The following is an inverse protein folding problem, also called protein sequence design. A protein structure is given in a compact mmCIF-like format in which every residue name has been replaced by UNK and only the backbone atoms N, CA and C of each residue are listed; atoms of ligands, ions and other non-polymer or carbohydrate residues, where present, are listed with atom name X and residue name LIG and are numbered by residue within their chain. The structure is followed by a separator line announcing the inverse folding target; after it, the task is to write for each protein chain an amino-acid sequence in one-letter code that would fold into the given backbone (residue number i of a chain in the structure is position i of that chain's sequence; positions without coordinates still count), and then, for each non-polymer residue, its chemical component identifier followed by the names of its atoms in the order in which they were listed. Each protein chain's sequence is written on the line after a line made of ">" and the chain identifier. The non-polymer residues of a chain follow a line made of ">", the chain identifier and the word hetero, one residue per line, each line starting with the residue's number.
data_IF_675881844125
#
_entry.id   IF_675881844125
#
_cell.length_a   1.000
_cell.length_b   1.000
_cell.length_c   1.000
_cell.angle_alpha   90.00
_cell.angle_beta   90.00
_cell.angle_gamma   90.00
#
_symmetry.space_group_name_H-M   'P 1'
#
loop_
_entity.id
_entity.type
_entity.pdbx_description
1 polymer ?
#
# COMPACT_ATOMS: atom_id res chain seq x y z
N UNK A 1 -27.95 -3.30 12.01
CA UNK A 1 -27.17 -2.35 10.86
C UNK A 1 -27.08 -3.93 9.44
N UNK A 2 -26.74 -3.16 8.72
CA UNK A 2 -25.69 -4.46 7.02
C UNK A 2 -24.32 -4.15 7.43
N UNK A 3 -24.01 -5.63 7.72
CA UNK A 3 -22.40 -5.89 7.51
C UNK A 3 -21.59 -5.09 6.68
N UNK A 4 -20.57 -4.56 7.17
CA UNK A 4 -19.69 -3.93 5.94
C UNK A 4 -19.16 -4.73 4.59
N UNK A 5 -19.13 -4.75 3.96
CA UNK A 5 -19.28 -5.48 2.36
C UNK A 5 -17.59 -5.31 1.90
N UNK A 6 -16.81 -6.28 1.38
CA UNK A 6 -15.55 -6.50 0.89
C UNK A 6 -15.44 -7.22 0.16
N UNK A 7 -14.77 -6.56 -1.09
CA UNK A 7 -14.83 -7.32 -2.27
C UNK A 7 -13.21 -8.28 -1.98
N UNK A 8 -13.40 -9.18 -1.97
CA UNK A 8 -11.69 -9.89 -2.25
C UNK A 8 -11.23 -10.08 -3.95
N UNK A 9 -10.14 -9.61 -4.40
CA UNK A 9 -9.30 -9.91 -5.63
C UNK A 9 -8.36 -10.05 -5.57
N UNK A 10 -7.86 -12.00 -5.31
CA UNK A 10 -6.65 -12.41 -5.13
C UNK A 10 -5.62 -12.07 -6.02
N UNK A 11 -6.20 -11.94 -7.40
CA UNK A 11 -5.38 -11.98 -8.46
C UNK A 11 -3.95 -13.24 -8.83
N UNK A 12 -2.69 -12.62 -9.24
CA UNK A 12 -1.46 -13.67 -9.50
C UNK A 12 -0.41 -14.01 -8.70
N UNK A 13 -0.16 -15.19 -8.94
CA UNK A 13 1.04 -15.64 -8.56
C UNK A 13 0.85 -15.72 -6.95
N UNK A 14 1.55 -15.43 -6.00
CA UNK A 14 1.34 -14.96 -4.70
C UNK A 14 -0.18 -15.15 -3.98
N UNK A 15 -0.82 -14.35 -4.64
CA UNK A 15 -2.01 -13.06 -3.92
C UNK A 15 -3.04 -14.65 -4.00
N UNK A 16 -3.18 -15.60 -4.19
CA UNK A 16 -4.51 -16.42 -3.61
C UNK A 16 -4.19 -16.59 -2.48
N UNK A 17 -2.54 -17.36 -2.51
CA UNK A 17 -2.21 -18.02 -1.26
C UNK A 17 -2.38 -17.24 -0.23
N UNK A 18 -1.49 -16.24 0.19
CA UNK A 18 -1.57 -15.12 1.05
C UNK A 18 -3.00 -14.10 1.24
N UNK A 19 -4.05 -14.05 0.19
CA UNK A 19 -5.59 -13.75 0.51
C UNK A 19 -5.94 -15.19 1.59
N UNK A 20 -5.50 -16.27 1.44
CA UNK A 20 -6.14 -17.19 1.83
C UNK A 20 -6.25 -17.17 3.34
N UNK A 21 -4.77 -17.11 3.75
CA UNK A 21 -4.81 -16.36 5.16
C UNK A 21 -5.33 -15.12 5.69
N UNK A 22 -5.77 -13.91 4.62
CA UNK A 22 -6.41 -13.20 5.06
C UNK A 22 -7.94 -13.37 5.57
N UNK A 23 -8.39 -14.31 4.65
CA UNK A 23 -9.65 -14.68 4.76
C UNK A 23 -9.89 -15.62 6.22
N UNK A 24 -9.09 -16.48 6.40
CA UNK A 24 -8.69 -16.99 7.73
C UNK A 24 -9.01 -16.11 8.99
N UNK A 25 -8.60 -14.67 8.70
CA UNK A 25 -8.93 -13.58 9.85
C UNK A 25 -9.53 -12.90 9.66
N UNK A 26 -10.36 -13.01 8.67
CA UNK A 26 -11.65 -11.69 8.49
C UNK A 26 -12.69 -13.15 9.49
N UNK A 27 -12.77 -14.28 9.15
CA UNK A 27 -13.81 -14.93 9.84
C UNK A 27 -13.58 -15.10 11.21
N UNK A 28 -12.40 -15.42 11.85
CA UNK A 28 -12.06 -14.98 13.19
C UNK A 28 -12.64 -14.14 14.03
N UNK A 29 -12.29 -12.89 13.32
CA UNK A 29 -13.15 -11.25 14.13
C UNK A 29 -14.75 -11.66 13.86
N UNK A 30 -15.17 -12.28 12.28
CA UNK A 30 -16.75 -13.09 12.70
C UNK A 30 -17.60 -13.91 14.17
N UNK A 31 -16.21 -14.84 14.03
CA UNK A 31 -16.49 -15.67 14.98
C UNK A 31 -17.06 -15.44 16.52
N UNK A 32 -15.61 -14.63 16.62
CA UNK A 32 -14.81 -14.22 17.78
C UNK A 32 -14.89 -12.90 18.66
N UNK A 33 -15.02 -11.80 17.79
CA UNK A 33 -15.39 -10.62 17.83
C UNK A 33 -16.43 -10.15 17.75
N UNK A 34 -17.63 -10.61 17.16
CA UNK A 34 -19.07 -10.11 16.78
C UNK A 34 -18.50 -9.11 15.15
N UNK A 35 -17.61 -9.21 14.59
CA UNK A 35 -17.35 -8.45 13.71
C UNK A 35 -17.90 -9.05 12.49
N UNK A 36 -18.69 -9.04 11.51
CA UNK A 36 -18.94 -10.61 10.67
C UNK A 36 -19.00 -9.04 9.45
N UNK A 37 -18.41 -9.33 8.21
CA UNK A 37 -18.46 -9.36 7.12
C UNK A 37 -19.04 -9.54 6.14
N UNK A 38 -19.70 -8.86 4.91
CA UNK A 38 -19.91 -9.63 3.36
C UNK A 38 -19.26 -9.39 2.84
N UNK A 39 -18.29 -11.03 2.41
CA UNK A 39 -17.22 -11.08 1.64
C UNK A 39 -17.97 -12.08 0.30
N UNK A 40 -17.11 -11.28 -0.78
CA UNK A 40 -17.67 -11.44 -2.29
C UNK A 40 -15.85 -11.63 -2.69
N UNK A 41 -15.75 -12.29 -3.60
CA UNK A 41 -14.35 -13.08 -4.60
C UNK A 41 -15.34 -12.99 -5.76
N UNK A 42 -14.29 -12.20 -6.83
CA UNK A 42 -13.90 -12.66 -7.89
C UNK A 42 -12.71 -11.87 -8.82
N UNK A 43 -12.54 -12.04 -10.21
CA UNK A 43 -10.88 -11.74 -10.42
C UNK A 43 -10.53 -10.78 -10.93
N UNK A 44 -9.11 -10.86 -10.32
CA UNK A 44 -8.13 -9.40 -11.39
C UNK A 44 -6.86 -9.95 -11.95
N UNK A 45 -6.07 -8.93 -12.76
CA UNK A 45 -4.92 -9.75 -13.04
C UNK A 45 -4.99 -10.19 -14.50
N UNK A 46 -3.89 -10.95 -14.42
CA UNK A 46 -3.67 -12.39 -15.39
C UNK A 46 -4.78 -13.24 -15.05
N UNK A 47 -5.47 -13.92 -14.11
CA UNK A 47 -6.46 -14.56 -13.42
C UNK A 47 -7.69 -13.78 -14.49
N UNK A 48 -8.24 -12.94 -14.48
CA UNK A 48 -9.30 -12.45 -15.16
C UNK A 48 -8.89 -12.07 -16.59
N UNK A 49 -8.11 -12.24 -16.99
CA UNK A 49 -7.48 -12.32 -18.59
C UNK A 49 -7.47 -13.55 -18.96
N UNK A 50 -7.26 -14.51 -18.60
CA UNK A 50 -7.43 -15.72 -18.44
C UNK A 50 -8.77 -16.17 -18.90
N UNK A 51 -9.61 -15.77 -17.94
CA UNK A 51 -10.84 -15.78 -18.12
C UNK A 51 -11.93 -15.15 -18.84
N UNK A 52 -11.75 -13.98 -18.88
CA UNK A 52 -12.47 -13.29 -19.70
C UNK A 52 -11.47 -12.15 -20.82
N UNK A 53 -10.29 -12.33 -21.03
CA UNK A 53 -9.70 -11.59 -22.14
C UNK A 53 -9.10 -10.17 -21.97
N UNK A 54 -9.45 -9.62 -20.59
CA UNK A 54 -9.18 -8.24 -19.51
C UNK A 54 -8.39 -8.36 -18.62
N UNK A 55 -7.98 -7.67 -18.02
CA UNK A 55 -7.27 -7.92 -16.80
C UNK A 55 -8.41 -7.26 -15.88
N UNK A 56 -9.61 -6.30 -15.78
CA UNK A 56 -10.40 -6.24 -14.83
C UNK A 56 -11.90 -6.61 -16.18
N UNK A 57 -13.08 -7.29 -15.32
CA UNK A 57 -14.07 -7.30 -16.10
C UNK A 57 -14.85 -5.86 -15.93
N UNK A 58 -15.90 -5.14 -16.70
CA UNK A 58 -16.87 -4.51 -15.81
C UNK A 58 -17.72 -4.79 -14.79
N UNK A 59 -17.88 -5.91 -14.79
CA UNK A 59 -18.79 -6.58 -14.00
C UNK A 59 -17.94 -6.49 -12.24
N UNK A 60 -16.71 -6.77 -12.57
CA UNK A 60 -15.69 -6.83 -11.17
C UNK A 60 -15.65 -5.47 -11.08
N UNK A 61 -15.24 -4.52 -11.87
CA UNK A 61 -15.22 -3.00 -11.86
C UNK A 61 -16.66 -2.41 -10.93
N UNK A 62 -17.83 -3.03 -11.43
CA UNK A 62 -19.03 -2.27 -10.54
C UNK A 62 -19.38 -2.77 -9.01
N UNK A 63 -19.01 -4.07 -8.80
CA UNK A 63 -18.62 -4.75 -7.86
C UNK A 63 -17.71 -3.94 -6.74
N UNK A 64 -16.41 -3.59 -7.16
CA UNK A 64 -15.36 -2.76 -6.88
C UNK A 64 -16.32 -1.22 -6.22
N UNK A 65 -16.68 -0.64 -7.21
CA UNK A 65 -17.74 0.95 -6.55
C UNK A 65 -18.64 0.54 -5.70
N UNK A 66 -19.53 -0.39 -5.16
CA UNK A 66 -20.35 -0.52 -4.57
C UNK A 66 -20.14 -0.93 -3.18
N UNK A 67 -18.86 -1.62 -3.39
CA UNK A 67 -18.63 -2.40 -1.56
C UNK A 67 -17.37 -1.05 -0.86
N UNK A 68 -17.86 -1.64 0.40
CA UNK A 68 -16.78 -0.16 1.65
C UNK A 68 -15.57 -0.19 1.40
N UNK A 69 -15.07 -2.01 1.18
CA UNK A 69 -13.53 -2.12 0.49
C UNK A 69 -13.21 -2.57 -0.12
N UNK A 70 -12.06 -2.71 -1.25
CA UNK A 70 -11.64 -3.65 -1.71
C UNK A 70 -9.93 -4.23 -1.02
N UNK A 71 -10.05 -5.71 -1.11
CA UNK A 71 -8.79 -6.51 -1.20
C UNK A 71 -8.23 -7.40 -1.84
N UNK A 72 -6.77 -6.65 -2.39
CA UNK A 72 -6.37 -7.09 -3.63
C UNK A 72 -5.04 -8.35 -3.31
N UNK A 73 -4.86 -8.91 -3.71
CA UNK A 73 -3.60 -9.77 -3.47
C UNK A 73 -2.59 -9.13 -4.28
N UNK A 74 -2.10 -9.61 -5.48
CA UNK A 74 -1.23 -9.48 -6.30
C UNK A 74 -1.60 -9.54 -7.33
N UNK A 75 -0.54 -8.74 -8.57
CA UNK A 75 -1.53 -8.62 -9.97
C UNK A 75 -0.10 -8.95 -10.63
N UNK A 76 -0.10 -9.82 -12.10
CA UNK A 76 1.19 -9.78 -13.19
C UNK A 76 1.95 -10.91 -13.05
N UNK A 77 2.99 -11.09 -14.13
CA UNK A 77 3.49 -12.36 -14.26
C UNK A 77 4.01 -12.58 -15.39
N UNK A 78 5.58 -13.21 -15.21
CA UNK A 78 5.65 -13.38 -16.89
C UNK A 78 5.43 -14.42 -18.02
N UNK A 79 4.10 -14.93 -17.46
CA UNK A 79 3.46 -15.22 -18.78
C UNK A 79 2.64 -14.21 -19.53
N UNK A 80 2.31 -12.95 -18.92
CA UNK A 80 1.80 -11.69 -19.49
C UNK A 80 2.65 -11.05 -20.07
N UNK A 81 4.31 -11.21 -20.08
CA UNK A 81 5.05 -9.82 -20.94
C UNK A 81 4.87 -9.72 -22.17
N UNK A 82 4.57 -11.12 -22.73
CA UNK A 82 4.22 -10.58 -24.24
C UNK A 82 2.69 -10.21 -24.72
N UNK A 83 2.00 -10.05 -23.74
CA UNK A 83 0.81 -9.19 -23.98
C UNK A 83 0.65 -7.57 -24.51
N UNK A 84 -0.38 -7.25 -25.54
CA UNK A 84 -0.24 -5.67 -25.62
C UNK A 84 -0.99 -4.81 -24.07
N UNK A 85 0.07 -3.56 -24.41
CA UNK A 85 0.40 -3.11 -22.92
C UNK A 85 -1.13 -2.77 -22.42
N UNK A 86 -2.68 -3.06 -23.42
CA UNK A 86 -3.38 -2.27 -22.58
C UNK A 86 -4.13 -3.36 -22.27
N UNK A 87 -3.79 -4.48 -22.52
CA UNK A 87 -4.07 -5.85 -21.45
C UNK A 87 -3.27 -6.45 -20.36
N UNK A 88 -1.85 -5.76 -20.32
CA UNK A 88 -1.61 -6.26 -18.83
C UNK A 88 -2.13 -6.13 -18.05
N UNK A 89 -1.90 -7.42 -16.79
CA UNK A 89 -2.30 -7.30 -15.79
C UNK A 89 -2.72 -6.04 -14.78
N UNK A 90 -1.28 -5.44 -14.77
CA UNK A 90 -1.07 -4.49 -14.11
C UNK A 90 -2.69 -2.97 -14.67
N UNK A 91 -2.73 -3.04 -15.82
CA UNK A 91 -3.82 -2.31 -16.41
C UNK A 91 -5.22 -2.64 -15.79
N UNK A 92 -5.38 -3.55 -14.99
CA UNK A 92 -6.50 -3.55 -14.04
C UNK A 92 -6.37 -3.25 -12.72
N UNK A 93 -5.12 -3.15 -11.98
CA UNK A 93 -4.58 -2.64 -10.98
C UNK A 93 -5.07 -0.95 -11.28
N UNK A 94 -4.26 -0.52 -12.01
CA UNK A 94 -4.77 1.14 -12.70
C UNK A 94 -5.84 1.24 -12.69
N UNK A 95 -6.68 0.52 -13.71
CA UNK A 95 -8.16 0.84 -14.09
C UNK A 95 -8.92 1.03 -12.46
N UNK A 96 -8.69 -0.05 -11.27
CA UNK A 96 -9.28 0.35 -10.15
C UNK A 96 -8.71 1.45 -9.40
N UNK A 97 -7.71 1.66 -9.25
CA UNK A 97 -7.02 3.48 -8.54
C UNK A 97 -7.88 3.93 -9.41
N UNK A 98 -8.11 4.51 -10.53
CA UNK A 98 -8.34 5.58 -11.52
C UNK A 98 -9.80 5.56 -11.72
N UNK A 99 -10.75 4.46 -11.77
CA UNK A 99 -11.87 4.65 -11.50
C UNK A 99 -12.76 4.86 -9.94
N UNK A 100 -12.06 4.23 -9.41
CA UNK A 100 -12.45 4.77 -8.06
C UNK A 100 -12.19 5.69 -7.43
N UNK A 101 -11.13 6.61 -8.01
CA UNK A 101 -10.60 8.02 -7.20
C UNK A 101 -10.13 7.51 -6.75
N UNK A 102 -9.34 6.94 -6.12
CA UNK A 102 -7.98 6.25 -5.35
C UNK A 102 -7.01 7.08 -5.09
N UNK A 103 -6.92 8.25 -4.53
CA UNK A 103 -6.27 9.61 -5.02
C UNK A 103 -4.73 9.31 -3.72
N UNK A 104 -5.50 9.13 -2.38
CA UNK A 104 -3.99 8.93 -1.84
C UNK A 104 -4.21 7.77 -0.77
N UNK A 105 -2.71 6.94 -1.25
CA UNK A 105 -2.12 5.96 -1.09
C UNK A 105 -1.23 5.91 0.30
N UNK A 106 -1.62 5.46 0.80
CA UNK A 106 -0.84 5.19 2.24
C UNK A 106 0.00 3.80 2.60
N UNK A 107 0.98 4.25 2.50
CA UNK A 107 2.48 3.40 2.73
C UNK A 107 3.29 3.37 4.21
N UNK A 108 2.67 2.63 5.08
CA UNK A 108 3.59 2.97 6.57
C UNK A 108 4.84 1.78 6.37
N UNK A 109 6.09 2.90 6.52
CA UNK A 109 7.32 2.01 6.76
C UNK A 109 7.80 1.99 8.36
N UNK A 110 6.94 0.64 8.93
CA UNK A 110 7.20 0.64 10.34
C UNK A 110 7.88 -0.46 10.82
N UNK A 111 8.89 -0.15 11.67
CA UNK A 111 10.20 -1.33 11.84
C UNK A 111 9.57 -2.01 13.30
N UNK A 112 9.44 -3.41 13.03
CA UNK A 112 8.74 -4.35 14.26
C UNK A 112 10.49 -4.64 14.84
N UNK A 113 9.91 -4.11 16.59
CA UNK A 113 11.15 -4.30 16.97
C UNK A 113 12.30 -6.02 16.78
N UNK A 114 11.33 -6.74 16.62
CA UNK A 114 12.00 -8.19 16.84
C UNK A 114 12.49 -8.32 14.85
N UNK A 115 12.41 -7.26 14.36
CA UNK A 115 12.78 -7.05 13.17
C UNK A 115 14.00 -6.38 12.46
N UNK A 116 14.70 -5.74 13.85
CA UNK A 116 15.05 -4.41 13.67
C UNK A 116 16.42 -4.89 13.26
N UNK A 117 17.17 -6.26 13.57
CA UNK A 117 18.35 -6.97 13.59
C UNK A 117 18.73 -6.82 11.90
N UNK A 118 17.41 -7.17 11.08
CA UNK A 118 17.18 -7.97 9.80
C UNK A 118 17.23 -6.58 8.66
N UNK A 119 17.02 -5.50 8.99
CA UNK A 119 17.39 -3.93 8.42
C UNK A 119 18.94 -3.95 8.07
N UNK A 120 18.61 -2.86 6.71
CA UNK A 120 20.47 -3.12 5.35
C UNK A 120 20.87 -2.41 6.46
N UNK A 121 20.28 -1.41 7.60
CA UNK A 121 20.70 -0.40 8.00
C UNK A 121 20.65 -0.57 9.36
N UNK A 122 22.10 0.19 10.57
CA UNK A 122 22.10 -0.24 11.73
C UNK A 122 21.03 -0.26 12.83
N UNK A 123 20.94 -1.23 13.89
CA UNK A 123 19.57 -1.11 14.35
C UNK A 123 19.24 0.29 15.05
N UNK A 124 20.22 0.74 15.63
CA UNK A 124 19.88 2.23 16.20
C UNK A 124 19.34 2.86 15.11
N UNK A 125 19.39 3.51 13.27
CA UNK A 125 18.89 3.70 13.23
C UNK A 125 17.22 4.02 12.72
N UNK A 126 17.32 2.02 12.89
CA UNK A 126 15.78 1.84 12.14
C UNK A 126 14.52 1.24 13.45
N UNK A 127 15.33 0.62 14.86
CA UNK A 127 14.30 0.30 15.71
C UNK A 127 13.50 1.11 16.24
N UNK A 128 12.20 1.34 16.24
CA UNK A 128 11.29 1.94 16.57
C UNK A 128 11.00 2.68 15.63
N UNK A 129 11.05 2.67 14.21
CA UNK A 129 10.76 3.51 13.06
C UNK A 129 9.22 2.86 12.88
N UNK A 130 8.78 4.61 12.29
CA UNK A 130 7.24 4.59 12.18
C UNK A 130 7.17 5.50 11.51
N UNK A 131 6.98 5.96 10.01
CA UNK A 131 6.59 6.80 9.03
C UNK A 131 5.73 6.54 8.43
N UNK A 132 4.70 7.12 7.98
CA UNK A 132 3.62 7.56 7.09
C UNK A 132 3.95 8.27 5.92
N UNK A 133 4.29 7.21 4.87
CA UNK A 133 4.14 7.86 3.39
C UNK A 133 2.67 7.93 2.95
N UNK A 134 2.61 9.29 2.13
CA UNK A 134 1.09 9.47 1.32
C UNK A 134 1.71 10.01 0.11
N UNK A 135 1.36 8.85 -1.06
CA UNK A 135 1.86 9.05 -2.27
C UNK A 135 0.06 9.52 -3.10
N UNK A 136 0.44 10.52 -4.07
CA UNK A 136 -1.11 10.62 -4.61
C UNK A 136 -0.83 9.79 -6.06
N UNK A 137 -1.62 8.98 -6.36
CA UNK A 137 -1.57 7.99 -7.02
C UNK A 137 -2.53 8.02 -8.02
N UNK A 138 -3.11 8.84 -8.37
CA UNK A 138 -4.24 8.95 -9.63
C UNK A 138 -3.67 10.26 -11.02
N UNK A 139 -2.74 11.00 -11.00
CA UNK A 139 -2.10 11.76 -11.07
C UNK A 139 -0.73 11.39 -11.89
N UNK A 140 0.06 12.43 -12.35
CA UNK A 140 1.60 12.43 -12.28
C UNK A 140 1.66 11.52 -13.92
N UNK A 141 3.25 11.28 -14.00
CA UNK A 141 3.68 10.75 -14.69
C UNK A 141 2.74 9.41 -15.39
N UNK A 142 2.14 8.83 -14.63
CA UNK A 142 1.91 7.20 -14.90
C UNK A 142 0.34 7.54 -15.64
N UNK A 143 0.12 8.50 -15.35
CA UNK A 143 -1.64 9.06 -15.98
C UNK A 143 -1.35 10.52 -17.03
N UNK A 144 -0.52 10.94 -16.84
CA UNK A 144 -0.61 12.52 -18.12
C UNK A 144 -0.30 12.17 -19.53
N UNK A 145 -0.87 12.80 -20.46
CA UNK A 145 -0.83 12.97 -21.49
C UNK A 145 -0.26 14.30 -22.02
N UNK A 146 0.15 14.31 -22.82
CA UNK A 146 0.98 13.27 -24.08
C UNK A 146 2.01 12.50 -23.32
N UNK A 147 1.79 10.69 -23.63
CA UNK A 147 2.60 9.48 -24.01
C UNK A 147 2.66 8.49 -24.50
N UNK A 148 3.63 7.65 -24.47
CA UNK A 148 3.10 6.44 -25.50
C UNK A 148 4.88 6.56 -26.37
N UNK A 149 5.19 6.05 -27.36
CA UNK A 149 6.35 5.81 -28.08
C UNK A 149 5.91 6.33 -29.42
N UNK A 150 6.26 7.42 -30.13
CA UNK A 150 5.95 7.95 -31.37
C UNK A 150 7.52 7.94 -32.08
N UNK A 151 7.10 8.18 -33.33
CA UNK A 151 8.29 8.51 -34.56
C UNK A 151 8.58 9.68 -34.69
N UNK A 152 9.43 10.36 -34.49
CA UNK A 152 9.75 11.55 -35.25
C UNK A 152 10.80 11.33 -35.80
N UNK A 153 11.32 12.43 -37.00
CA UNK A 153 12.20 12.36 -37.88
C UNK A 153 12.96 11.06 -38.59
N UNK A 154 12.37 9.74 -38.68
CA UNK A 154 12.75 8.32 -38.16
C UNK A 154 13.32 8.22 -37.16
N UNK A 155 13.30 8.53 -36.40
CA UNK A 155 13.56 8.38 -34.97
C UNK A 155 12.18 7.60 -33.94
N UNK A 156 12.98 6.57 -32.98
CA UNK A 156 12.10 6.48 -32.22
C UNK A 156 11.82 7.44 -30.86
N UNK A 157 10.89 8.07 -30.31
CA UNK A 157 10.97 9.04 -28.58
C UNK A 157 9.85 8.69 -28.22
N UNK A 158 10.52 8.06 -26.89
CA UNK A 158 9.20 7.74 -25.63
C UNK A 158 9.07 8.76 -24.72
N UNK A 159 7.76 9.11 -24.53
CA UNK A 159 7.22 10.48 -23.80
C UNK A 159 6.49 10.01 -22.83
N UNK A 160 6.68 10.56 -21.32
CA UNK A 160 5.86 10.21 -20.10
C UNK A 160 5.77 11.77 -19.91
N UNK A 161 4.01 12.44 -19.34
CA UNK A 161 4.21 14.00 -19.27
C UNK A 161 3.80 13.84 -17.52
N UNK A 162 4.54 14.64 -16.93
CA UNK A 162 4.19 14.69 -15.57
C UNK A 162 3.52 15.88 -15.15
N UNK A 163 2.21 15.74 -14.75
CA UNK A 163 0.71 16.91 -15.18
C UNK A 163 0.42 17.14 -13.65
N UNK A 164 0.32 17.78 -12.70
CA UNK A 164 -0.64 17.92 -11.63
C UNK A 164 -1.47 19.17 -11.62
N UNK A 165 -3.00 18.80 -11.28
CA UNK A 165 -3.91 20.23 -11.04
C UNK A 165 -3.59 20.51 -9.42
N UNK A 166 -4.01 21.94 -9.09
CA UNK A 166 -4.26 22.11 -7.74
C UNK A 166 -4.96 21.85 -6.49
N UNK A 167 -5.83 20.91 -7.52
CA UNK A 167 -6.90 20.48 -6.67
C UNK A 167 -6.68 18.83 -6.24
N UNK A 168 -5.53 18.19 -7.18
CA UNK A 168 -5.03 16.97 -7.27
C UNK A 168 -4.01 16.87 -6.22
N UNK A 169 -3.19 18.35 -5.99
CA UNK A 169 -2.20 18.32 -5.05
C UNK A 169 -3.07 18.42 -3.71
N UNK A 170 -4.15 19.75 -3.64
CA UNK A 170 -4.82 20.05 -2.11
C UNK A 170 -5.25 18.95 -1.85
N UNK A 171 -6.03 17.86 -2.20
CA UNK A 171 -6.94 16.58 -1.70
C UNK A 171 -5.91 15.80 -1.26
N UNK A 172 -4.88 15.13 -1.65
CA UNK A 172 -3.43 14.20 -1.11
C UNK A 172 -2.77 15.27 -0.09
N UNK A 173 -2.59 16.73 0.08
CA UNK A 173 -1.90 17.45 0.86
C UNK A 173 -2.94 17.78 2.51
N UNK A 174 -4.18 17.55 1.94
CA UNK A 174 -5.20 17.64 3.55
C UNK A 174 -5.30 16.16 4.08
N UNK A 175 -5.15 15.02 2.59
CA UNK A 175 -5.10 13.86 3.64
C UNK A 175 -3.56 13.46 4.30
N UNK A 176 -2.63 14.05 4.00
CA UNK A 176 -1.53 14.11 4.56
C UNK A 176 -1.75 14.87 6.18
N UNK A 177 -2.26 16.19 6.00
CA UNK A 177 -2.21 16.85 7.17
C UNK A 177 -2.98 16.54 8.37
N UNK A 178 -4.18 15.82 7.94
CA UNK A 178 -5.28 14.75 8.76
C UNK A 178 -4.75 13.83 9.38
N UNK A 179 -3.75 12.95 8.93
CA UNK A 179 -3.01 11.83 9.33
C UNK A 179 -2.12 12.37 10.24
N UNK A 180 -1.15 13.32 9.84
CA UNK A 180 -0.56 13.67 11.13
C UNK A 180 -0.78 14.36 12.09
N UNK A 181 -2.01 14.84 12.19
CA UNK A 181 -2.78 15.53 13.71
C UNK A 181 -2.72 14.21 14.44
N UNK A 182 -3.50 13.08 14.15
CA UNK A 182 -3.34 11.59 14.55
C UNK A 182 -1.95 10.64 14.78
N UNK A 183 -0.80 11.46 14.31
CA UNK A 183 -0.01 10.71 14.68
C UNK A 183 1.31 11.79 15.53
N UNK A 184 2.56 11.98 14.89
CA UNK A 184 3.46 13.13 15.62
C UNK A 184 2.92 14.67 15.27
N UNK A 185 1.93 14.61 14.39
CA UNK A 185 1.85 16.15 14.01
C UNK A 185 2.71 16.94 13.45
N UNK A 186 3.71 16.27 12.10
CA UNK A 186 4.64 16.70 11.15
C UNK A 186 4.55 16.06 9.84
N UNK A 187 4.52 16.90 9.11
CA UNK A 187 4.48 16.61 7.81
C UNK A 187 5.76 17.03 7.26
N UNK A 188 6.46 16.50 6.45
CA UNK A 188 7.52 16.42 5.01
C UNK A 188 6.48 16.59 3.82
N UNK A 189 6.80 17.59 3.11
CA UNK A 189 6.57 17.65 2.02
C UNK A 189 7.85 17.14 1.10
N UNK A 190 8.03 16.28 0.26
CA UNK A 190 9.12 15.96 -0.53
C UNK A 190 8.50 16.19 -2.39
N UNK A 191 9.41 16.83 -3.02
CA UNK A 191 9.29 17.10 -4.49
C UNK A 191 10.33 17.26 -5.04
N UNK A 192 10.60 18.16 -6.50
CA UNK A 192 11.82 18.52 -6.97
C UNK A 192 11.56 20.00 -7.84
N UNK A 193 11.29 20.91 -6.92
CA UNK A 193 10.86 22.05 -6.96
C UNK A 193 11.82 23.16 -7.46
N UNK A 194 13.15 22.46 -7.65
CA UNK A 194 14.24 23.29 -8.20
C UNK A 194 14.75 23.21 -9.96
N UNK A 195 14.15 21.83 -10.53
CA UNK A 195 14.11 21.27 -11.78
C UNK A 195 12.57 21.37 -12.25
N UNK A 196 11.73 20.84 -11.59
CA UNK A 196 10.70 20.30 -12.01
C UNK A 196 8.93 21.40 -12.10
N UNK A 197 9.13 22.59 -13.00
CA UNK A 197 7.56 23.18 -12.65
C UNK A 197 6.76 22.61 -12.11
N UNK A 198 5.94 21.44 -12.34
CA UNK A 198 5.21 20.47 -11.41
C UNK A 198 5.27 20.70 -9.88
N UNK A 199 6.81 20.18 -9.71
CA UNK A 199 7.26 20.53 -8.10
C UNK A 199 7.25 21.93 -7.56
N UNK A 200 7.26 23.08 -8.61
CA UNK A 200 6.78 24.41 -7.91
C UNK A 200 5.66 24.38 -7.15
N UNK A 201 5.00 24.10 -8.24
CA UNK A 201 3.50 24.09 -7.95
C UNK A 201 3.15 23.53 -6.60
N UNK A 202 3.57 22.06 -6.67
CA UNK A 202 3.26 21.27 -5.65
C UNK A 202 3.94 22.22 -4.29
N UNK A 203 5.09 22.65 -4.54
CA UNK A 203 5.36 22.98 -3.12
C UNK A 203 4.16 24.53 -2.64
N UNK A 204 4.07 25.22 -3.50
CA UNK A 204 2.90 26.07 -3.34
C UNK A 204 1.70 25.46 -2.61
N UNK A 205 0.83 25.08 -3.50
CA UNK A 205 -0.33 24.31 -2.85
C UNK A 205 -0.02 23.77 -1.82
N UNK A 206 0.75 23.12 -1.09
CA UNK A 206 1.13 22.42 -0.22
C UNK A 206 1.02 22.89 1.18
N UNK A 207 2.20 24.32 0.98
CA UNK A 207 2.32 25.74 1.67
C UNK A 207 1.12 26.35 1.81
N UNK A 208 0.35 26.55 0.60
CA UNK A 208 -1.11 27.55 1.28
C UNK A 208 -1.90 26.63 1.90
N UNK A 209 -2.22 25.20 1.56
CA UNK A 209 -3.17 24.31 2.29
C UNK A 209 -3.01 24.19 3.64
N UNK A 210 -1.62 24.50 4.14
CA UNK A 210 -1.14 24.24 5.48
C UNK A 210 -1.35 25.83 5.98
N UNK A 211 -1.03 27.05 5.47
CA UNK A 211 -1.42 27.93 6.05
C UNK A 211 -2.48 28.45 6.07
N UNK A 212 -3.29 27.78 5.54
CA UNK A 212 -4.82 28.37 5.63
C UNK A 212 -5.36 27.29 6.10
N UNK A 213 -5.56 26.24 6.30
CA UNK A 213 -6.38 25.24 7.22
C UNK A 213 -5.37 24.31 8.19
N UNK A 214 -3.85 24.46 7.83
CA UNK A 214 -3.39 23.06 8.83
C UNK A 214 -1.88 23.96 9.85
N UNK A 215 -2.03 25.37 10.13
CA UNK A 215 -1.12 25.89 10.89
C UNK A 215 -1.00 25.38 12.20
N UNK A 216 -1.74 24.86 12.81
CA UNK A 216 -0.93 23.54 13.94
C UNK A 216 0.21 22.70 13.50
N UNK A 217 -0.10 22.20 12.39
CA UNK A 217 0.97 21.14 12.13
C UNK A 217 2.36 21.35 12.23
N UNK A 218 3.47 21.04 12.23
CA UNK A 218 4.60 21.37 11.61
C UNK A 218 4.90 20.88 10.36
N UNK A 219 5.05 22.15 9.34
CA UNK A 219 5.56 21.52 8.09
C UNK A 219 7.13 21.67 7.54
N UNK A 220 7.40 20.90 6.76
CA UNK A 220 8.89 20.74 6.45
C UNK A 220 8.43 20.66 4.83
N UNK A 221 9.59 21.30 3.84
CA UNK A 221 9.73 20.73 2.49
C UNK A 221 11.30 20.12 2.35
N UNK A 222 11.55 19.23 1.27
CA UNK A 222 12.45 18.22 1.00
C UNK A 222 12.60 17.98 -0.18
N UNK A 223 13.65 18.62 -0.86
CA UNK A 223 13.83 17.93 -2.25
C UNK A 223 13.80 16.08 -2.40
N UNK A 224 13.31 15.46 -3.17
CA UNK A 224 13.03 14.24 -3.12
C UNK A 224 14.51 13.44 -2.89
N UNK A 225 15.40 13.99 -3.77
CA UNK A 225 16.47 13.05 -3.30
C UNK A 225 17.05 13.40 -2.42
N UNK A 226 17.25 14.62 -1.57
CA UNK A 226 17.51 14.67 -0.40
C UNK A 226 16.67 13.84 0.81
N UNK A 227 15.96 13.52 0.23
CA UNK A 227 14.71 12.76 1.08
C UNK A 227 15.50 11.79 1.16
N UNK A 228 15.26 10.67 -0.05
CA UNK A 228 16.42 9.25 0.05
C UNK A 228 17.44 9.31 0.26
N UNK A 229 18.41 10.47 0.45
CA UNK A 229 19.52 9.79 1.60
C UNK A 229 19.28 10.34 2.60
N UNK A 230 18.03 11.06 3.28
CA UNK A 230 17.71 11.25 4.60
C UNK A 230 16.55 9.80 5.09
N UNK A 231 16.06 8.90 4.37
CA UNK A 231 15.56 8.14 4.76
C UNK A 231 16.84 6.98 5.08
N UNK A 232 18.25 6.44 4.47
CA UNK A 232 18.89 6.06 4.52
C UNK A 232 20.02 6.55 5.91
N UNK A 233 20.12 7.73 6.32
CA UNK A 233 21.34 8.25 7.11
C UNK A 233 20.20 8.83 8.28
N UNK A 234 19.11 8.79 8.56
CA UNK A 234 18.20 9.30 9.63
C UNK A 234 16.50 9.61 9.58
N UNK A 235 16.11 8.14 9.17
CA UNK A 235 14.43 8.31 9.00
C UNK A 235 13.58 8.23 10.40
N UNK A 236 14.09 8.44 11.20
CA UNK A 236 13.13 9.25 12.52
C UNK A 236 12.71 10.43 12.39
N UNK A 237 13.66 11.42 11.47
CA UNK A 237 13.03 12.71 11.59
C UNK A 237 11.64 12.78 11.10
N UNK A 238 11.44 11.71 10.29
CA UNK A 238 9.54 11.74 9.42
C UNK A 238 9.05 11.42 9.86
N UNK A 239 7.60 11.93 10.20
CA UNK A 239 6.78 11.20 11.15
C UNK A 239 5.67 11.19 9.48
N UNK A 240 4.78 11.71 9.28
CA UNK A 240 4.40 12.15 7.51
C UNK A 240 4.88 12.68 6.26
N UNK A 241 5.40 11.83 5.52
CA UNK A 241 5.88 12.23 4.04
C UNK A 241 4.58 12.34 3.28
N UNK A 242 4.68 13.53 2.69
CA UNK A 242 3.47 13.82 1.17
C UNK A 242 4.26 13.89 0.03
N UNK A 243 4.10 13.26 -1.49
CA UNK A 243 4.69 13.37 -2.26
C UNK A 243 4.16 12.94 -3.50
N UNK A 244 4.53 13.25 -4.89
CA UNK A 244 3.62 13.05 -6.23
C UNK A 244 3.95 11.48 -6.13
N UNK A 245 2.98 11.38 -7.19
CA UNK A 245 3.13 9.53 -7.61
C UNK A 245 4.47 9.10 -7.49
N UNK A 246 5.38 9.60 -8.43
CA UNK A 246 6.48 9.03 -9.01
C UNK A 246 7.62 8.61 -8.03
N UNK A 247 7.70 10.20 -7.16
CA UNK A 247 8.33 10.09 -5.99
C UNK A 247 8.31 9.01 -4.46
N UNK A 248 6.88 8.89 -4.44
CA UNK A 248 6.17 8.46 -3.65
C UNK A 248 6.42 6.93 -3.85
N UNK A 249 6.70 6.43 -5.39
CA UNK A 249 6.71 4.79 -5.31
C UNK A 249 8.35 4.40 -4.80
N UNK A 250 9.33 5.28 -5.72
CA UNK A 250 10.55 5.06 -4.91
C UNK A 250 11.02 5.56 -3.90
N UNK A 251 10.59 6.37 -3.09
CA UNK A 251 10.66 6.61 -1.59
C UNK A 251 10.19 5.48 -0.43
N UNK A 252 8.69 5.34 -1.03
CA UNK A 252 8.45 4.23 -0.12
C UNK A 252 8.97 2.91 -0.36
N UNK A 253 9.29 2.19 -1.46
CA UNK A 253 10.10 0.88 -1.79
C UNK A 253 11.44 1.51 -1.04
N UNK A 254 12.13 2.33 -1.10
CA UNK A 254 13.29 2.70 -0.24
C UNK A 254 13.04 2.39 1.01
N UNK A 255 12.16 3.17 1.97
CA UNK A 255 11.63 3.03 2.83
C UNK A 255 11.00 1.79 3.61
N UNK A 256 11.02 0.57 2.15
CA UNK A 256 10.50 -0.81 2.49
C UNK A 256 12.14 -1.85 3.21
N UNK A 257 13.03 -1.55 2.43
CA UNK A 257 14.20 -1.76 2.95
C UNK A 257 14.34 -1.55 4.38
N UNK A 258 13.93 -0.09 5.06
CA UNK A 258 14.41 -0.18 6.35
C UNK A 258 13.80 -1.00 7.21
N UNK A 259 12.47 -1.87 6.87
CA UNK A 259 12.28 -2.76 7.79
C UNK A 259 12.28 -4.01 7.64
N UNK A 260 12.87 -4.07 6.81
CA UNK A 260 13.77 -5.55 6.77
C UNK A 260 13.17 -6.68 5.40
N UNK A 261 11.78 -6.93 5.12
CA UNK A 261 11.34 -6.99 3.91
C UNK A 261 9.88 -6.34 3.44
N UNK A 262 9.30 -6.36 2.15
CA UNK A 262 8.57 -6.28 1.20
C UNK A 262 7.47 -6.94 2.23
N UNK A 263 7.13 -8.15 2.23
CA UNK A 263 6.56 -8.80 3.04
C UNK A 263 5.62 -8.57 4.20
N UNK A 264 6.21 -7.28 5.05
CA UNK A 264 5.51 -6.66 5.77
C UNK A 264 5.38 -5.57 5.36
N UNK A 265 5.18 -5.02 4.11
CA UNK A 265 4.85 -3.80 4.07
C UNK A 265 2.93 -3.86 3.56
N UNK A 266 1.86 -3.36 4.25
CA UNK A 266 0.77 -3.48 3.72
C UNK A 266 1.03 -1.62 3.11
N UNK A 267 -0.43 -1.30 2.15
CA UNK A 267 -0.78 -0.16 1.63
C UNK A 267 -2.64 -0.01 1.54
N UNK A 268 -2.76 1.07 1.69
CA UNK A 268 -4.03 1.54 1.45
C UNK A 268 -4.39 2.64 0.77
N UNK A 269 -5.04 2.69 -0.49
CA UNK A 269 -5.47 3.55 -1.56
C UNK A 269 -6.73 4.09 -1.07
N UNK A 270 -6.97 5.70 -0.59
CA UNK A 270 -8.23 6.05 -0.36
C UNK A 270 -8.57 6.71 -1.47
N UNK A 271 -9.68 7.06 -1.56
CA UNK A 271 -10.46 7.79 -2.40
C UNK A 271 -11.41 8.99 -1.56
N UNK A 272 -12.17 9.70 -1.92
CA UNK A 272 -13.01 10.79 -1.41
C UNK A 272 -14.44 10.14 -0.72
N UNK A 273 -14.65 10.39 0.78
CA UNK A 273 -15.93 10.43 1.51
C UNK A 273 -16.63 9.59 0.13
N UNK A 274 -17.41 8.70 1.08
CA UNK A 274 -18.60 8.00 0.23
C UNK A 274 -20.07 8.48 0.78
N UNK A 275 -21.33 8.46 0.31
CA UNK A 275 -21.85 9.04 1.23
C UNK A 275 -22.77 8.43 2.74
N UNK A 276 -21.80 7.35 2.88
CA UNK A 276 -21.80 6.61 4.62
C UNK A 276 -20.82 7.84 5.14
N UNK A 277 -20.26 8.06 4.81
CA UNK A 277 -18.62 9.26 5.57
C UNK A 277 -17.63 8.32 5.62
N UNK A 278 -17.61 6.95 4.77
CA UNK A 278 -16.34 6.16 4.48
C UNK A 278 -15.32 6.55 3.13
N UNK A 279 -14.61 6.43 3.01
CA UNK A 279 -13.50 6.24 2.44
C UNK A 279 -14.04 5.40 1.25
N UNK A 280 -13.99 5.53 -0.23
CA UNK A 280 -13.71 5.02 -1.38
C UNK A 280 -12.36 3.95 -0.84
N UNK A 281 -12.13 2.62 -0.53
CA UNK A 281 -11.25 1.89 -0.50
C UNK A 281 -10.59 1.07 -1.11
N UNK A 282 -9.20 1.15 -1.57
CA UNK A 282 -8.42 -0.54 -1.67
C UNK A 282 -7.08 -0.64 -0.84
N UNK A 283 -7.11 -1.88 -0.53
CA UNK A 283 -6.13 -2.97 0.71
C UNK A 283 -5.41 -3.43 -0.26
N UNK A 284 -3.92 -3.40 -0.10
CA UNK A 284 -3.17 -4.27 -1.08
C UNK A 284 -1.67 -4.21 -0.05
N UNK A 285 -0.95 -5.44 -0.05
CA UNK A 285 0.61 -5.59 0.12
C UNK A 285 1.33 -4.55 -0.85
N UNK A 286 2.39 -4.12 -1.00
CA UNK A 286 3.48 -3.55 -1.76
C UNK A 286 4.05 -4.40 -2.56
N UNK A 287 4.08 -5.67 -1.93
CA UNK A 287 5.26 -6.46 -2.91
C UNK A 287 4.27 -6.98 -4.08
N UNK A 288 4.72 -7.85 -5.10
CA UNK A 288 4.31 -7.86 -6.58
C UNK A 288 3.55 -9.71 -6.11
N UNK A 289 3.83 -10.20 -7.50
CA UNK A 289 2.72 -11.70 -7.47
C UNK A 289 4.33 -12.72 -7.14
N UNK A 290 5.30 -12.40 -7.34
CA UNK A 290 6.46 -13.27 -6.86
C UNK A 290 6.46 -14.79 -7.45
N UNK A 291 6.16 -14.86 -8.80
CA UNK A 291 6.26 -15.93 -9.40
C UNK A 291 6.96 -16.81 -8.95
N UNK A 292 7.92 -16.91 -9.18
CA UNK A 292 9.15 -17.96 -8.62
C UNK A 292 8.63 -19.12 -7.40
N UNK A 293 7.77 -18.34 -6.57
CA UNK A 293 7.03 -18.88 -4.98
C UNK A 293 5.87 -19.33 -5.42
N UNK A 294 5.50 -18.77 -6.48
CA UNK A 294 3.67 -18.99 -6.23
C UNK A 294 3.29 -20.57 -6.26
N UNK A 295 2.40 -20.85 -5.51
CA UNK A 295 2.29 -22.37 -5.24
C UNK A 295 3.16 -22.85 -4.56
N UNK A 296 4.29 -23.06 -3.68
CA UNK A 296 5.04 -23.41 -2.71
C UNK A 296 4.63 -23.19 -1.73
N UNK A 297 3.34 -22.30 -1.39
CA UNK A 297 3.61 -22.11 0.44
C UNK A 297 4.28 -21.76 1.10
N UNK A 298 5.20 -20.41 0.78
CA UNK A 298 6.46 -20.04 1.26
C UNK A 298 6.39 -18.44 1.06
N UNK A 299 5.39 -17.61 0.75
CA UNK A 299 5.10 -16.78 0.74
C UNK A 299 4.80 -15.90 2.17
N UNK A 300 5.22 -14.58 2.43
CA UNK A 300 5.07 -13.82 3.93
C UNK A 300 3.46 -13.48 3.74
N UNK A 301 2.75 -14.10 4.13
CA UNK A 301 1.26 -13.00 4.34
C UNK A 301 1.21 -12.18 5.32
N UNK A 302 1.91 -11.52 6.13
CA UNK A 302 1.56 -10.36 6.71
C UNK A 302 1.46 -8.97 6.44
N UNK A 303 2.35 -9.14 5.33
CA UNK A 303 1.69 -7.73 4.66
C UNK A 303 0.21 -7.29 4.07
N UNK A 304 -0.20 -9.07 3.66
CA UNK A 304 -1.58 -9.04 3.06
C UNK A 304 -2.63 -9.06 4.37
N UNK A 305 -2.24 -9.51 5.56
CA UNK A 305 -2.91 -9.57 6.63
C UNK A 305 -2.96 -8.14 7.55
N UNK A 306 -2.48 -7.31 7.40
CA UNK A 306 -1.29 -5.72 8.03
C UNK A 306 -2.38 -4.62 6.83
N UNK A 307 -2.23 -5.21 5.41
CA UNK A 307 -3.69 -4.50 4.60
C UNK A 307 -5.25 -4.62 5.04
N UNK A 308 -5.38 -5.72 5.66
CA UNK A 308 -6.88 -6.00 6.28
C UNK A 308 -7.03 -5.30 7.20
N UNK A 309 -6.05 -5.12 8.56
CA UNK A 309 -5.49 -4.13 9.56
C UNK A 309 -5.63 -3.15 9.11
N UNK A 310 -5.20 -2.32 8.47
CA UNK A 310 -5.28 -0.61 7.68
C UNK A 310 -6.63 -0.50 7.47
N UNK A 311 -7.96 -1.75 6.25
CA UNK A 311 -8.76 -1.73 5.77
C UNK A 311 -9.53 -1.64 7.49
N UNK A 312 -9.63 -2.57 8.24
CA UNK A 312 -10.48 -1.92 10.02
C UNK A 312 -10.23 -1.02 10.45
N UNK A 313 -8.83 -0.11 10.58
CA UNK A 313 -9.01 1.36 10.94
C UNK A 313 -9.42 2.21 9.94
N UNK A 314 -9.30 2.25 8.66
CA UNK A 314 -9.61 3.55 7.83
C UNK A 314 -10.90 3.44 7.38
N UNK A 315 -11.54 2.08 6.89
CA UNK A 315 -12.88 1.66 6.44
C UNK A 315 -14.01 1.61 6.95
N UNK A 316 -13.94 0.33 8.24
CA UNK A 316 -14.85 0.00 9.02
C UNK A 316 -14.62 0.87 10.49
N UNK A 317 -14.05 1.48 10.90
CA UNK A 317 -13.97 2.70 12.52
C UNK A 317 -13.60 1.17 13.74
N UNK A 318 -12.61 0.25 13.02
CA UNK A 318 -12.58 -0.87 14.15
C UNK A 318 -11.17 -0.37 14.59
N UNK A 319 -10.69 0.69 14.69
CA UNK A 319 -9.06 0.64 15.52
C UNK A 319 -8.59 0.02 16.40
N UNK A 320 -9.43 -0.05 17.21
CA UNK A 320 -8.80 -1.59 18.28
C UNK A 320 -8.76 -2.79 17.80
N UNK A 321 -9.58 -3.36 16.99
CA UNK A 321 -9.26 -4.81 16.55
C UNK A 321 -7.70 -4.79 15.74
N UNK A 322 -7.95 -3.23 14.70
CA UNK A 322 -6.60 -3.14 14.00
C UNK A 322 -5.59 -3.32 14.82
N UNK A 323 -5.49 -2.74 16.32
CA UNK A 323 -4.25 -2.57 17.04
C UNK A 323 -4.14 -4.13 18.03
N UNK A 324 -5.12 -4.86 18.29
CA UNK A 324 -5.38 -6.04 18.33
C UNK A 324 -4.19 -7.06 17.42
N UNK A 325 -4.88 -7.12 16.11
CA UNK A 325 -4.20 -8.11 15.46
C UNK A 325 -2.84 -7.29 14.71
N UNK A 326 -2.79 -6.07 14.84
CA UNK A 326 -0.78 -5.60 14.74
C UNK A 326 -0.41 -6.10 15.99
N UNK A 327 -0.58 -6.23 17.15
CA UNK A 327 -0.29 -6.91 18.67
C UNK A 327 0.07 -8.06 18.62
N UNK A 328 -0.93 -8.98 17.88
CA UNK A 328 -0.81 -10.47 17.28
C UNK A 328 0.64 -10.70 16.62
N UNK A 329 0.02 -9.74 15.28
CA UNK A 329 1.73 -10.11 14.92
C UNK A 329 3.30 -9.72 15.10
N UNK A 330 3.35 -8.56 15.68
CA UNK A 330 4.03 -8.29 16.94
C UNK A 330 4.57 -9.56 17.98
N UNK A 331 3.91 -10.32 18.50
CA UNK A 331 3.86 -11.34 19.72
C UNK A 331 4.45 -12.74 18.78
N UNK A 332 4.37 -12.91 18.02
CA UNK A 332 4.17 -13.69 16.83
C UNK A 332 5.65 -13.67 16.25
N UNK A 333 6.22 -12.43 15.84
CA UNK A 333 7.12 -12.13 15.30
C UNK A 333 8.53 -12.13 16.86
N UNK A 334 7.92 -11.06 17.42
CA UNK A 334 8.44 -11.89 18.84
C UNK A 334 9.42 -13.13 19.26
N UNK A 335 8.62 -14.15 19.55
CA UNK A 335 8.38 -15.64 19.33
C UNK A 335 9.22 -15.95 18.32
N UNK A 336 9.85 -15.39 17.73
CA UNK A 336 10.90 -16.10 16.82
C UNK A 336 10.35 -16.96 15.67
N UNK A 337 8.83 -16.87 15.58
CA UNK A 337 8.66 -17.33 14.38
C UNK A 337 8.76 -16.51 12.80
N UNK A 338 9.35 -17.05 11.62
CA UNK A 338 9.83 -16.47 10.53
C UNK A 338 9.18 -17.07 9.46
N UNK A 339 9.21 -16.30 8.05
CA UNK A 339 9.03 -17.10 7.09
C UNK A 339 10.25 -16.91 6.39
N UNK A 340 10.93 -17.47 4.79
CA UNK A 340 12.05 -17.79 4.28
C UNK A 340 12.30 -16.34 4.09
N UNK A 341 11.31 -15.35 3.78
CA UNK A 341 11.97 -13.35 3.91
C UNK A 341 12.39 -13.06 5.00
N UNK A 342 12.23 -13.34 5.86
CA UNK A 342 12.50 -13.06 7.11
C UNK A 342 13.56 -13.41 7.83
N UNK A 343 14.19 -14.84 7.36
CA UNK A 343 15.29 -15.09 8.13
C UNK A 343 16.89 -14.36 6.90
N UNK A 344 17.59 -14.30 8.47
CA UNK A 344 18.82 -13.48 8.42
C UNK A 344 19.63 -14.74 7.86
N UNK A 345 21.18 -14.07 7.79
CA UNK A 345 22.35 -14.77 7.13
C UNK A 345 22.77 -16.28 7.77
N UNK A 346 22.27 -16.04 8.79
CA UNK A 346 22.27 -17.38 9.55
C UNK A 346 21.77 -18.32 9.05
N UNK A 347 20.68 -18.06 8.60
CA UNK A 347 19.76 -19.05 8.27
C UNK A 347 18.74 -19.34 9.45
N UNK A 348 17.80 -20.55 9.44
CA UNK A 348 16.82 -20.98 10.35
C UNK A 348 15.62 -21.91 9.38
N UNK A 349 14.87 -22.46 10.18
CA UNK A 349 13.51 -23.28 9.60
C UNK A 349 12.49 -22.10 9.80
N UNK A 350 12.13 -21.69 9.15
CA UNK A 350 11.03 -21.31 8.33
C UNK A 350 9.58 -21.87 7.97
N UNK A 351 8.72 -20.64 8.29
CA UNK A 351 7.49 -21.57 8.76
C UNK A 351 6.77 -21.48 6.94
N UNK A 352 5.67 -21.86 6.88
CA UNK A 352 4.98 -21.69 5.75
C UNK A 352 4.08 -20.78 5.70
N UNK A 353 3.42 -19.82 4.56
CA UNK A 353 2.41 -18.77 4.73
C UNK A 353 1.38 -19.50 5.23
N UNK A 354 0.58 -21.08 5.43
CA UNK A 354 -0.34 -21.24 6.47
C UNK A 354 0.26 -21.21 7.74
N UNK A 355 1.11 -21.82 7.88
CA UNK A 355 1.80 -21.72 9.05
C UNK A 355 2.12 -20.53 10.40
N UNK A 356 2.27 -19.08 9.05
CA UNK A 356 2.54 -18.22 9.84
C UNK A 356 0.91 -17.84 9.75
N UNK A 357 0.15 -17.52 9.11
CA UNK A 357 -1.35 -17.52 9.24
C UNK A 357 -1.83 -18.37 10.43
N UNK A 358 -2.00 -19.20 10.80
CA UNK A 358 -2.48 -19.93 11.94
C UNK A 358 -1.41 -19.89 13.43
N UNK A 359 0.02 -19.50 13.20
CA UNK A 359 0.34 -18.40 14.48
C UNK A 359 -0.13 -16.92 14.92
N UNK A 360 -0.51 -16.46 13.87
CA UNK A 360 -1.09 -15.07 13.91
C UNK A 360 -2.89 -15.86 14.81
N UNK A 361 -3.36 -16.23 14.35
CA UNK A 361 -4.57 -16.88 14.97
C UNK A 361 -4.56 -17.08 16.36
N UNK A 362 -3.73 -17.87 16.48
CA UNK A 362 -3.05 -18.32 17.77
C UNK A 362 -2.76 -17.65 19.06
N UNK A 363 -2.36 -16.41 18.71
CA UNK A 363 -1.78 -14.85 18.94
C UNK A 363 -3.12 -14.59 18.98
N UNK A 364 -4.24 -14.13 18.45
CA UNK A 364 -5.44 -13.91 18.38
C UNK A 364 -6.09 -14.47 19.24
N UNK A 365 -5.94 -15.67 19.52
CA UNK A 365 -7.11 -16.44 20.46
C UNK A 365 -6.74 -15.95 21.87
N UNK A 366 -4.99 -16.24 22.41
CA UNK A 366 -4.59 -15.75 23.40
C UNK A 366 -4.55 -14.39 23.68
N UNK A 367 -5.28 -12.95 23.20
CA UNK A 367 -5.86 -11.87 23.48
C UNK A 367 -6.98 -12.02 23.85
N UNK A 368 -7.88 -13.18 23.35
CA UNK A 368 -9.16 -12.75 24.24
C UNK A 368 -9.03 -12.36 26.02
#
# INVERSE_FOLDING_TARGET
>A
MANPSILILPGDGIGPEVMTEVKKVINWFGEKRDLAFDVSEDLVGGAAYDAHGAPLSDETMAKAQEVDAVLLGAVGGPKYDTLDFSVKPERGLLRLRKEMDLYANLRPAQCFDALSDFSSLKQEVVAGLDIMIVRELTSGIYFGEPRGIITENNERVGINTQRYTESEIERVARSAFELAKRRGNKVCSMEKANVMESGILWREVVQRVHDEEYADVELSHMYADAGAMQLCRWPKQFDVIVTDNLFGDLLSDAAAMLTGSLGMLPSASLGAPMANGRPKAMYEPVHGSAPDIAGQGKANPIACILSFSMALRYSFDQGEEATRLEAAIEKVLADGVRTADLLGPEGGSPVSTSEMGDKILAALDASL
#
